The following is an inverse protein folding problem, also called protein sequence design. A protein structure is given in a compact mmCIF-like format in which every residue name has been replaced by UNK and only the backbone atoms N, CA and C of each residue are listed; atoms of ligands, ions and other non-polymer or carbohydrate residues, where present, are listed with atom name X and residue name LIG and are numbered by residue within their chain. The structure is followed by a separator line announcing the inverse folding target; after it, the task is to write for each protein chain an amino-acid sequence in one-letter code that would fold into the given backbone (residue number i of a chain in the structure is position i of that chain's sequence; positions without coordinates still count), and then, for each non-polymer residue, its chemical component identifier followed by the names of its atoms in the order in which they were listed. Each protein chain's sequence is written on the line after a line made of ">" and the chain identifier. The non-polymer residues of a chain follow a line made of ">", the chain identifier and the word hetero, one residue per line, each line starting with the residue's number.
data_IF_931203308650
#
_entry.id   IF_931203308650
#
_cell.length_a   1.000
_cell.length_b   1.000
_cell.length_c   1.000
_cell.angle_alpha   90.00
_cell.angle_beta   90.00
_cell.angle_gamma   90.00
#
_symmetry.space_group_name_H-M   'P 1'
#
loop_
_entity.id
_entity.type
_entity.pdbx_description
1 polymer ?
#
# COMPACT_ATOMS: atom_id res chain seq x y z
N UNK A 1 -28.22 -23.99 -5.93
CA UNK A 1 -27.02 -22.61 -6.27
C UNK A 1 -27.40 -22.36 -7.66
N UNK A 2 -27.69 -21.51 -8.05
CA UNK A 2 -26.69 -21.29 -9.78
C UNK A 2 -25.49 -21.41 -10.01
N UNK A 3 -25.20 -21.81 -11.12
CA UNK A 3 -23.89 -22.35 -11.08
C UNK A 3 -22.75 -21.47 -11.57
N UNK A 4 -23.21 -20.57 -11.98
CA UNK A 4 -22.59 -19.16 -12.19
C UNK A 4 -22.10 -18.56 -11.08
N UNK A 5 -22.90 -18.46 -9.93
CA UNK A 5 -23.14 -17.55 -8.75
C UNK A 5 -21.57 -18.13 -8.35
N UNK A 6 -21.68 -19.77 -7.81
CA UNK A 6 -20.74 -20.67 -7.47
C UNK A 6 -18.99 -20.51 -8.10
N UNK A 7 -19.23 -20.36 -9.11
CA UNK A 7 -17.88 -20.15 -10.11
C UNK A 7 -17.65 -18.57 -9.72
N UNK A 8 -18.35 -17.57 -9.41
CA UNK A 8 -17.75 -16.34 -8.74
C UNK A 8 -17.63 -16.23 -7.57
N UNK A 9 -18.06 -17.16 -6.79
CA UNK A 9 -17.82 -16.89 -5.55
C UNK A 9 -15.83 -18.00 -5.05
N UNK A 10 -16.06 -18.82 -5.43
CA UNK A 10 -14.95 -19.52 -5.98
C UNK A 10 -13.60 -18.58 -6.32
N UNK A 11 -13.90 -17.89 -7.50
CA UNK A 11 -13.03 -16.97 -7.78
C UNK A 11 -12.91 -15.87 -6.77
N UNK A 12 -13.83 -14.82 -6.21
CA UNK A 12 -13.98 -14.19 -5.03
C UNK A 12 -12.50 -14.45 -3.62
N UNK A 13 -12.88 -16.27 -3.42
CA UNK A 13 -12.85 -16.79 -2.19
C UNK A 13 -10.84 -17.03 -2.56
N UNK A 14 -10.69 -17.32 -3.74
CA UNK A 14 -9.01 -17.22 -4.19
C UNK A 14 -8.32 -16.11 -3.79
N UNK A 15 -8.97 -15.03 -4.10
CA UNK A 15 -8.45 -13.72 -4.11
C UNK A 15 -8.40 -13.38 -2.56
N UNK A 16 -9.31 -13.87 -1.49
CA UNK A 16 -9.40 -13.60 0.03
C UNK A 16 -8.69 -13.26 1.14
N UNK A 17 -7.60 -13.64 0.43
CA UNK A 17 -6.31 -13.96 2.01
C UNK A 17 -5.22 -12.70 1.44
N UNK A 18 -5.43 -12.80 -0.06
CA UNK A 18 -3.94 -11.93 -1.05
C UNK A 18 -3.87 -10.41 0.04
N UNK A 19 -3.24 -9.49 -0.21
CA UNK A 19 -2.97 -8.47 0.65
C UNK A 19 -1.55 -8.07 0.59
N UNK A 20 -0.93 -8.34 -0.66
CA UNK A 20 0.51 -8.40 -1.28
C UNK A 20 0.41 -7.41 -2.51
N UNK A 21 0.48 -6.45 -2.90
CA UNK A 21 0.14 -6.09 -4.24
C UNK A 21 1.52 -6.45 -5.21
N UNK A 22 1.61 -6.55 -6.24
CA UNK A 22 2.99 -6.93 -7.29
C UNK A 22 3.25 -5.27 -7.61
N UNK A 23 4.48 -5.33 -7.59
CA UNK A 23 5.13 -4.51 -7.53
C UNK A 23 6.03 -4.87 -8.91
N UNK A 24 5.65 -3.98 -9.88
CA UNK A 24 6.45 -4.42 -11.56
C UNK A 24 7.84 -3.34 -12.07
N UNK A 25 8.41 -3.64 -12.45
CA UNK A 25 10.06 -2.69 -12.74
C UNK A 25 9.75 -3.30 -14.17
N UNK A 26 9.52 -2.25 -15.61
CA UNK A 26 9.94 -2.64 -16.81
C UNK A 26 11.47 -3.26 -17.20
N UNK A 27 11.85 -2.36 -16.34
CA UNK A 27 13.72 -2.45 -16.55
C UNK A 27 14.07 -4.39 -16.48
N UNK A 28 12.97 -5.24 -15.73
CA UNK A 28 13.47 -6.51 -15.62
C UNK A 28 12.07 -7.08 -16.36
N UNK A 29 13.15 -7.93 -17.16
CA UNK A 29 12.15 -8.84 -18.32
C UNK A 29 10.90 -9.43 -17.81
N UNK A 30 11.32 -9.93 -16.64
CA UNK A 30 10.19 -11.03 -15.91
C UNK A 30 8.87 -10.48 -15.61
N UNK A 31 9.08 -9.10 -14.93
CA UNK A 31 8.13 -8.08 -15.05
C UNK A 31 7.46 -7.47 -16.08
N UNK A 32 8.15 -7.01 -16.78
CA UNK A 32 7.38 -7.02 -18.28
C UNK A 32 6.51 -7.69 -18.58
N UNK A 33 7.25 -8.79 -19.23
CA UNK A 33 6.25 -9.93 -19.46
C UNK A 33 4.75 -10.06 -18.65
N UNK A 34 5.17 -10.12 -17.08
CA UNK A 34 3.90 -9.69 -16.26
C UNK A 34 2.93 -8.38 -16.35
N UNK A 35 3.40 -7.71 -16.69
CA UNK A 35 2.78 -6.66 -16.83
C UNK A 35 2.06 -6.54 -18.55
N UNK A 36 2.66 -6.88 -19.44
CA UNK A 36 2.25 -7.31 -20.95
C UNK A 36 0.85 -8.37 -20.35
N UNK A 37 1.02 -9.19 -19.82
CA UNK A 37 -0.05 -10.34 -19.37
C UNK A 37 -0.90 -9.67 -18.38
N UNK A 38 -0.80 -8.75 -17.99
CA UNK A 38 -1.92 -7.96 -16.91
C UNK A 38 -2.10 -6.97 -17.62
N UNK A 39 -2.01 -6.08 -19.22
CA UNK A 39 -3.06 -5.60 -20.20
C UNK A 39 -3.76 -6.29 -21.39
N UNK A 40 -3.61 -7.34 -21.06
CA UNK A 40 -4.51 -8.87 -22.03
C UNK A 40 -5.60 -8.96 -20.71
N UNK A 41 -5.16 -9.09 -19.74
CA UNK A 41 -6.06 -10.01 -19.07
C UNK A 41 -7.18 -8.97 -18.70
N UNK A 42 -8.72 -9.76 -19.03
CA UNK A 42 -10.18 -9.39 -18.78
C UNK A 42 -10.40 -8.69 -17.21
N UNK A 43 -10.63 -7.55 -17.42
CA UNK A 43 -11.28 -6.59 -15.65
C UNK A 43 -10.50 -5.85 -15.36
N UNK A 44 -9.23 -5.89 -15.75
CA UNK A 44 -7.79 -5.32 -14.85
C UNK A 44 -8.16 -4.02 -15.74
N UNK A 45 -8.21 -2.79 -14.55
CA UNK A 45 -8.41 -1.81 -14.37
C UNK A 45 -6.60 -0.86 -14.70
N UNK A 46 -6.45 0.12 -15.82
CA UNK A 46 -5.26 0.66 -15.88
C UNK A 46 -5.34 2.11 -15.19
N UNK A 47 -4.27 2.64 -14.66
CA UNK A 47 -4.13 3.99 -13.82
C UNK A 47 -3.23 4.65 -14.14
N UNK A 48 -3.06 5.04 -15.03
CA UNK A 48 -1.14 5.94 -15.47
C UNK A 48 -1.57 7.30 -14.82
N UNK A 49 -0.74 8.09 -13.96
CA UNK A 49 -0.83 9.40 -13.98
C UNK A 49 0.41 9.76 -12.96
N UNK A 50 1.60 8.75 -14.16
CA UNK A 50 2.80 9.62 -13.46
C UNK A 50 3.30 10.73 -13.86
N UNK A 51 3.03 11.54 -15.01
CA UNK A 51 3.21 12.56 -15.13
C UNK A 51 2.95 14.03 -14.09
N UNK A 52 1.76 13.12 -13.50
CA UNK A 52 0.66 14.43 -12.41
C UNK A 52 1.81 13.93 -11.11
N UNK A 53 2.41 12.79 -10.87
CA UNK A 53 3.46 12.38 -9.38
C UNK A 53 4.98 13.02 -9.61
N UNK A 54 5.10 13.49 -10.99
CA UNK A 54 6.94 13.78 -11.53
C UNK A 54 6.73 15.10 -11.61
N UNK A 55 5.06 16.08 -11.64
CA UNK A 55 4.73 17.66 -11.20
C UNK A 55 5.31 17.70 -9.87
N UNK A 56 4.68 16.41 -9.24
CA UNK A 56 3.88 16.89 -7.61
C UNK A 56 5.70 16.61 -7.10
N UNK A 57 6.54 15.65 -7.35
CA UNK A 57 8.21 15.75 -6.99
C UNK A 57 8.94 16.86 -7.45
N UNK A 58 8.79 17.57 -8.37
CA UNK A 58 9.14 18.91 -8.57
C UNK A 58 8.96 20.25 -8.05
N UNK A 59 8.34 20.30 -7.56
CA UNK A 59 7.42 20.78 -7.02
C UNK A 59 7.79 21.17 -5.10
N UNK A 60 7.67 19.70 -4.90
CA UNK A 60 8.17 19.19 -3.62
C UNK A 60 9.84 19.49 -3.18
N UNK A 61 10.65 19.61 -4.45
CA UNK A 61 12.09 19.41 -4.55
C UNK A 61 12.56 21.51 -4.77
N UNK A 62 11.52 22.17 -4.90
CA UNK A 62 11.38 23.63 -5.46
C UNK A 62 10.72 24.48 -4.58
N UNK A 63 10.81 24.61 -3.45
CA UNK A 63 9.43 25.03 -2.34
C UNK A 63 9.84 26.99 -2.43
N UNK A 64 11.14 27.08 -2.24
CA UNK A 64 11.23 28.30 -2.00
C UNK A 64 10.76 28.94 -3.80
N UNK A 65 11.03 28.43 -5.05
CA UNK A 65 10.89 28.76 -6.10
C UNK A 65 9.89 27.96 -6.73
N UNK A 66 8.19 28.57 -6.97
CA UNK A 66 6.95 27.81 -7.39
C UNK A 66 7.50 27.58 -8.80
N UNK A 67 7.45 26.64 -9.77
CA UNK A 67 7.97 26.62 -11.36
C UNK A 67 6.39 26.41 -12.17
N UNK A 68 6.31 27.44 -13.07
CA UNK A 68 5.30 27.84 -13.72
C UNK A 68 5.20 26.30 -14.73
N UNK A 69 3.93 26.52 -15.05
CA UNK A 69 3.68 24.92 -15.82
C UNK A 69 4.64 24.79 -16.79
N UNK A 70 4.79 25.71 -17.84
CA UNK A 70 6.02 25.63 -18.86
C UNK A 70 7.46 24.93 -17.77
N UNK A 71 7.75 25.41 -17.57
CA UNK A 71 8.97 24.82 -16.34
C UNK A 71 8.87 23.68 -16.25
N UNK A 72 7.97 23.06 -15.40
CA UNK A 72 7.33 22.23 -14.99
C UNK A 72 7.54 20.45 -16.20
N UNK A 73 7.09 21.12 -17.36
CA UNK A 73 6.60 19.94 -18.40
C UNK A 73 8.23 20.26 -19.38
N UNK A 74 8.92 20.96 -19.16
CA UNK A 74 10.33 20.93 -19.42
C UNK A 74 11.04 20.14 -18.89
N UNK A 75 11.34 20.21 -16.93
CA UNK A 75 11.56 19.67 -16.27
C UNK A 75 11.34 18.02 -16.09
N UNK A 76 9.71 18.05 -16.84
CA UNK A 76 9.22 16.52 -16.37
C UNK A 76 10.21 15.49 -17.81
N UNK A 77 10.21 16.63 -19.30
CA UNK A 77 10.51 15.80 -20.24
C UNK A 77 12.16 15.67 -20.08
N UNK A 78 12.89 16.47 -19.42
CA UNK A 78 14.14 16.26 -19.08
C UNK A 78 14.73 15.13 -18.39
N UNK A 79 13.57 15.16 -17.61
CA UNK A 79 13.57 13.55 -16.33
C UNK A 79 13.34 12.39 -16.99
N UNK A 80 12.28 12.44 -17.94
CA UNK A 80 12.33 11.16 -18.93
C UNK A 80 13.47 11.07 -19.62
N UNK A 81 14.26 11.90 -20.27
CA UNK A 81 15.13 11.26 -20.93
C UNK A 81 15.42 11.01 -22.13
N UNK A 82 13.88 11.35 -22.72
CA UNK A 82 13.79 10.60 -24.21
C UNK A 82 13.30 8.68 -24.20
N UNK A 83 13.23 8.30 -22.75
CA UNK A 83 13.07 7.05 -22.45
C UNK A 83 11.07 6.94 -22.45
N UNK A 84 10.49 6.21 -22.97
CA UNK A 84 9.07 5.91 -22.84
C UNK A 84 8.91 6.43 -21.26
N UNK A 85 7.52 7.17 -20.72
CA UNK A 85 7.21 7.15 -19.68
C UNK A 85 6.81 6.03 -18.80
N UNK A 86 6.29 5.00 -19.77
CA UNK A 86 5.76 3.63 -18.97
C UNK A 86 7.73 2.77 -18.27
N UNK A 87 8.46 2.99 -18.30
CA UNK A 87 9.28 2.86 -18.03
C UNK A 87 10.14 3.29 -17.20
N UNK A 88 9.47 4.50 -16.25
CA UNK A 88 9.80 5.66 -15.27
C UNK A 88 9.32 5.01 -14.18
N UNK A 89 9.76 4.88 -13.15
CA UNK A 89 9.06 4.52 -11.77
C UNK A 89 8.43 2.90 -11.28
N UNK A 90 7.58 2.66 -10.89
CA UNK A 90 6.86 1.22 -10.65
C UNK A 90 5.62 1.13 -11.22
N UNK A 91 5.12 0.09 -12.01
CA UNK A 91 3.64 -0.40 -11.93
C UNK A 91 3.23 -1.25 -10.73
N UNK A 92 2.44 -1.17 -9.80
CA UNK A 92 1.68 -1.76 -8.87
C UNK A 92 0.25 -2.25 -9.35
N UNK A 93 0.01 -3.69 -9.22
CA UNK A 93 -0.64 -4.51 -9.09
C UNK A 93 -1.57 -4.87 -8.31
N UNK A 94 -2.73 -4.85 -8.08
CA UNK A 94 -3.59 -5.05 -6.50
C UNK A 94 -4.63 -6.18 -7.34
N UNK A 95 -4.07 -7.63 -6.85
CA UNK A 95 -5.17 -8.75 -7.41
C UNK A 95 -6.38 -8.48 -7.16
N UNK A 96 -6.59 -8.21 -5.84
CA UNK A 96 -7.80 -8.08 -5.28
C UNK A 96 -8.94 -7.35 -5.46
N UNK A 97 -8.38 -5.79 -6.52
CA UNK A 97 -9.65 -5.04 -7.04
C UNK A 97 -9.49 -4.92 -8.76
N UNK A 98 -8.36 -5.67 -9.41
CA UNK A 98 -7.10 -5.48 -10.54
C UNK A 98 -7.17 -4.69 -11.06
N UNK A 99 -6.55 -3.39 -9.90
CA UNK A 99 -6.07 -2.08 -10.85
C UNK A 99 -4.74 -2.14 -10.95
N UNK A 100 -4.23 -1.55 -11.81
CA UNK A 100 -2.71 -1.44 -12.26
C UNK A 100 -2.55 -0.15 -12.46
N UNK A 101 -1.43 0.35 -11.18
CA UNK A 101 -1.26 1.47 -10.97
C UNK A 101 0.37 2.05 -11.17
N UNK A 102 0.00 2.83 -12.26
CA UNK A 102 1.87 3.63 -12.13
C UNK A 102 2.13 4.44 -11.59
N UNK A 103 3.09 4.40 -10.54
CA UNK A 103 3.66 5.22 -9.35
C UNK A 103 5.16 5.13 -9.74
N UNK A 104 5.43 6.57 -9.03
CA UNK A 104 6.56 7.00 -8.85
C UNK A 104 7.63 5.78 -7.91
N UNK A 105 8.97 5.85 -8.10
CA UNK A 105 9.79 4.86 -7.70
C UNK A 105 9.80 4.68 -6.12
N UNK A 106 9.92 4.07 -5.04
CA UNK A 106 9.61 4.00 -3.24
C UNK A 106 9.93 5.00 -3.18
N UNK A 107 11.53 5.93 -3.15
CA UNK A 107 12.14 6.69 -2.39
C UNK A 107 11.35 8.27 -2.83
N UNK A 108 10.59 8.20 -4.05
CA UNK A 108 10.81 9.49 -4.33
C UNK A 108 8.93 9.43 -4.21
N UNK A 109 8.19 8.44 -4.45
CA UNK A 109 6.99 8.24 -4.13
C UNK A 109 6.66 8.45 -2.26
N UNK A 110 7.41 8.08 -1.83
CA UNK A 110 7.32 8.18 -0.05
C UNK A 110 8.04 9.78 -0.33
N UNK A 111 8.58 10.55 -0.41
CA UNK A 111 8.78 11.72 -0.60
C UNK A 111 7.62 13.02 -1.31
N UNK A 112 7.07 12.87 -2.00
CA UNK A 112 5.99 13.53 -2.48
C UNK A 112 4.83 13.13 -1.73
N UNK A 113 4.73 12.30 -0.86
CA UNK A 113 3.48 11.36 -0.15
C UNK A 113 3.73 12.38 0.89
N UNK A 114 4.77 12.44 1.76
CA UNK A 114 5.30 12.94 3.09
C UNK A 114 5.54 14.10 2.62
N UNK A 115 5.61 15.18 1.66
CA UNK A 115 6.21 16.47 1.90
C UNK A 115 5.12 17.51 2.33
N UNK A 116 4.11 17.36 2.26
CA UNK A 116 2.92 17.82 3.28
C UNK A 116 2.71 18.04 5.37
N UNK A 117 3.64 16.66 5.31
CA UNK A 117 3.65 16.46 6.76
C UNK A 117 4.97 16.84 7.32
N UNK A 118 5.74 17.26 6.54
CA UNK A 118 7.40 17.68 7.06
C UNK A 118 7.77 18.90 8.08
N UNK A 119 6.28 19.63 8.37
CA UNK A 119 6.64 20.48 9.37
C UNK A 119 6.13 19.67 10.89
N UNK A 120 5.27 18.40 10.55
CA UNK A 120 4.28 17.97 11.76
C UNK A 120 5.29 16.84 12.16
N UNK A 121 6.02 16.26 10.81
CA UNK A 121 7.12 14.94 11.53
C UNK A 121 8.77 15.36 10.37
N UNK A 122 9.52 15.84 10.96
CA UNK A 122 10.64 16.03 10.20
C UNK A 122 11.14 15.44 9.53
N UNK A 123 12.26 15.47 8.75
CA UNK A 123 12.79 14.41 7.86
C UNK A 123 13.85 13.58 8.62
N UNK A 124 14.75 14.14 9.39
CA UNK A 124 15.03 13.45 10.19
C UNK A 124 14.24 12.27 10.84
N UNK A 125 13.48 12.83 11.50
CA UNK A 125 12.43 11.77 12.83
C UNK A 125 11.60 10.91 11.44
N UNK A 126 11.72 11.12 10.49
CA UNK A 126 10.97 10.40 9.53
C UNK A 126 11.93 8.98 8.94
N UNK A 127 13.17 9.75 8.95
CA UNK A 127 13.79 8.19 8.72
C UNK A 127 14.39 7.54 9.94
N UNK A 128 14.44 7.93 10.90
CA UNK A 128 14.48 7.45 12.36
C UNK A 128 13.29 6.17 12.46
N UNK A 129 11.60 6.92 11.85
CA UNK A 129 10.73 6.23 12.01
C UNK A 129 10.60 5.19 10.81
N UNK A 130 11.68 4.84 9.85
CA UNK A 130 11.54 3.94 8.92
C UNK A 130 11.64 2.60 9.53
N UNK A 131 13.08 2.93 10.76
CA UNK A 131 13.50 1.34 11.05
C UNK A 131 12.81 0.85 11.96
N UNK A 132 11.43 1.42 12.15
CA UNK A 132 10.62 1.55 13.44
C UNK A 132 9.70 -0.31 13.09
N UNK A 133 9.56 -0.77 14.20
CA UNK A 133 8.34 -2.08 13.56
C UNK A 133 7.36 -2.03 14.55
N UNK A 134 5.99 -1.49 14.74
CA UNK A 134 5.17 -1.79 15.31
C UNK A 134 4.01 -2.90 15.14
N UNK A 135 3.93 -3.43 16.24
CA UNK A 135 2.55 -4.68 16.27
C UNK A 135 1.49 -4.09 16.49
N UNK A 136 0.16 -4.25 16.17
CA UNK A 136 -1.13 -3.99 16.20
C UNK A 136 -2.23 -4.96 16.58
N UNK A 137 -2.77 -5.47 17.79
CA UNK A 137 -3.26 -6.33 18.07
C UNK A 137 -5.22 -5.59 18.18
N UNK A 138 -5.94 -6.63 17.46
CA UNK A 138 -7.19 -6.15 17.49
C UNK A 138 -7.63 -4.83 16.15
N UNK A 139 -8.37 -5.17 15.10
CA UNK A 139 -8.19 -4.17 14.07
C UNK A 139 -9.89 -3.55 13.82
N UNK A 140 -10.59 -3.75 14.82
CA UNK A 140 -11.48 -2.85 15.09
C UNK A 140 -11.13 -1.65 15.07
N UNK A 141 -10.94 -1.09 16.43
CA UNK A 141 -10.58 0.69 16.45
C UNK A 141 -9.23 0.98 16.44
N UNK A 142 -8.43 -0.35 16.10
CA UNK A 142 -6.57 -0.49 15.71
C UNK A 142 -6.83 -0.59 14.19
N UNK A 143 -7.50 -0.28 13.65
CA UNK A 143 -7.52 0.10 12.35
C UNK A 143 -7.29 1.56 11.79
N UNK A 144 -7.74 2.37 12.78
CA UNK A 144 -8.01 3.67 12.25
C UNK A 144 -6.28 4.29 12.72
N UNK A 145 -5.56 3.26 13.89
CA UNK A 145 -4.02 3.38 14.29
C UNK A 145 -3.34 3.18 12.72
N UNK A 146 -3.40 2.20 12.62
CA UNK A 146 -2.43 1.63 11.84
C UNK A 146 -2.58 2.53 10.23
N UNK A 147 -4.02 2.67 9.98
CA UNK A 147 -4.14 3.54 8.65
C UNK A 147 -3.67 4.79 8.76
N UNK A 148 -3.36 5.55 9.89
CA UNK A 148 -3.04 6.85 10.45
C UNK A 148 -1.36 7.08 10.49
N UNK A 149 -0.98 5.85 10.88
CA UNK A 149 0.82 5.06 10.72
C UNK A 149 1.13 4.97 9.32
N UNK A 150 0.53 4.25 8.60
CA UNK A 150 0.53 4.27 7.26
C UNK A 150 0.53 6.02 6.61
N UNK A 151 -0.75 6.37 6.73
CA UNK A 151 -0.61 7.50 6.04
C UNK A 151 0.71 9.00 6.27
N UNK A 152 0.87 8.94 7.66
CA UNK A 152 2.20 9.55 8.13
C UNK A 152 3.71 8.87 8.27
N UNK A 153 3.37 7.20 7.44
CA UNK A 153 4.46 6.51 7.41
C UNK A 153 5.27 6.66 8.49
N UNK A 154 4.67 6.92 10.05
CA UNK A 154 5.61 6.68 11.60
C UNK A 154 5.94 5.57 11.40
N UNK A 155 6.10 3.92 10.56
CA UNK A 155 7.06 2.97 11.18
C UNK A 155 7.55 2.10 9.25
N UNK A 156 8.62 1.59 9.78
CA UNK A 156 8.69 0.57 8.51
C UNK A 156 8.11 -0.46 8.51
N UNK A 157 8.06 -0.99 9.21
CA UNK A 157 6.69 -2.52 9.30
C UNK A 157 5.58 -2.34 10.20
N UNK A 158 4.56 -2.66 9.66
CA UNK A 158 3.37 -2.75 10.37
C UNK A 158 3.25 -4.64 10.96
N UNK A 159 2.83 -4.95 11.92
CA UNK A 159 2.42 -6.21 12.05
C UNK A 159 1.17 -6.42 12.88
N UNK A 160 0.33 -6.76 11.93
CA UNK A 160 -1.35 -6.50 12.25
C UNK A 160 -2.04 -7.97 12.71
N UNK A 161 -2.15 -8.43 14.41
CA UNK A 161 -3.22 -9.48 14.60
C UNK A 161 -4.95 -9.18 14.89
N UNK A 162 -5.17 -9.88 14.12
CA UNK A 162 -6.70 -10.30 14.55
C UNK A 162 -7.29 -11.41 13.83
N UNK A 163 -8.07 -11.81 14.33
CA UNK A 163 -8.88 -13.65 14.07
C UNK A 163 -10.05 -13.63 13.22
N UNK A 164 -10.57 -11.94 13.66
CA UNK A 164 -11.97 -11.84 13.36
C UNK A 164 -11.98 -11.36 11.87
N UNK A 165 -13.81 -11.86 11.39
CA UNK A 165 -14.12 -11.27 10.12
C UNK A 165 -14.43 -10.33 10.03
N UNK A 166 -14.54 -8.87 9.12
CA UNK A 166 -15.79 -8.03 9.29
C UNK A 166 -16.82 -8.34 9.09
N UNK A 167 -17.77 -8.06 9.76
CA UNK A 167 -19.15 -8.11 10.25
C UNK A 167 -19.89 -7.08 9.60
N UNK A 168 -21.31 -7.12 9.29
CA UNK A 168 -22.13 -5.64 9.28
C UNK A 168 -22.06 -4.76 10.28
N UNK A 169 -22.01 -5.70 11.38
CA UNK A 169 -22.20 -4.64 12.71
C UNK A 169 -20.64 -4.06 12.42
N UNK A 170 -19.69 -3.98 11.97
CA UNK A 170 -18.47 -3.42 12.24
C UNK A 170 -18.36 -2.45 11.58
N UNK A 171 -18.89 -2.34 10.18
CA UNK A 171 -19.09 -1.11 9.40
C UNK A 171 -19.90 0.16 10.06
N UNK A 172 -20.23 0.55 10.91
CA UNK A 172 -20.00 1.82 11.64
C UNK A 172 -18.91 2.26 12.76
N UNK A 173 -17.75 1.76 12.40
CA UNK A 173 -16.76 2.14 12.97
C UNK A 173 -15.07 1.89 12.25
N UNK A 174 -15.07 0.65 11.56
CA UNK A 174 -14.55 0.01 10.73
C UNK A 174 -14.42 0.55 9.15
N UNK A 175 -13.62 1.73 9.07
CA UNK A 175 -13.46 2.25 7.17
C UNK A 175 -13.67 1.36 6.15
N UNK A 176 -14.22 0.77 6.27
CA UNK A 176 -14.47 -0.65 4.91
C UNK A 176 -15.71 -0.51 4.41
N UNK A 177 -15.43 -0.62 3.00
CA UNK A 177 -16.65 -1.26 2.20
C UNK A 177 -17.29 -2.57 2.48
N UNK A 178 -18.82 -2.41 2.04
CA UNK A 178 -19.63 -3.26 2.30
C UNK A 178 -19.33 -4.74 1.51
N UNK A 179 -17.88 -4.80 0.50
CA UNK A 179 -17.83 -6.08 -0.15
C UNK A 179 -16.64 -6.51 0.50
N UNK A 180 -16.26 -5.83 1.87
CA UNK A 180 -15.03 -6.69 2.77
C UNK A 180 -15.87 -7.79 3.61
N UNK A 181 -17.40 -7.68 4.02
CA UNK A 181 -17.80 -8.32 4.90
C UNK A 181 -17.41 -10.21 4.78
N UNK A 182 -16.86 -10.37 5.69
CA UNK A 182 -16.69 -11.91 5.74
C UNK A 182 -14.68 -12.04 5.39
N UNK A 183 -14.34 -11.01 5.03
CA UNK A 183 -12.43 -10.80 5.13
C UNK A 183 -12.32 -10.69 6.28
N UNK A 184 -11.13 -11.56 6.40
CA UNK A 184 -10.09 -10.99 7.56
C UNK A 184 -9.71 -9.87 8.37
N UNK A 185 -9.91 -9.15 9.60
CA UNK A 185 -9.76 -7.94 9.52
C UNK A 185 -8.58 -7.45 9.05
N UNK A 186 -7.44 -8.35 9.33
CA UNK A 186 -5.79 -7.97 9.14
C UNK A 186 -5.86 -8.07 7.87
N UNK A 187 -6.02 -8.49 6.85
CA UNK A 187 -5.87 -8.52 5.76
C UNK A 187 -6.87 -7.40 5.13
N UNK A 188 -7.96 -7.22 5.58
CA UNK A 188 -8.48 -5.54 5.37
C UNK A 188 -7.85 -4.70 5.06
N UNK A 189 -7.01 -4.08 6.23
CA UNK A 189 -6.42 -3.57 6.76
C UNK A 189 -4.87 -3.84 5.97
N UNK A 190 -4.36 -4.60 5.97
CA UNK A 190 -3.02 -4.71 4.98
C UNK A 190 -3.32 -4.33 3.45
N UNK A 191 -4.27 -4.42 3.23
CA UNK A 191 -4.89 -3.93 1.87
C UNK A 191 -4.79 -2.78 1.99
N UNK A 192 -5.59 -2.03 2.54
CA UNK A 192 -6.07 -0.21 2.74
C UNK A 192 -4.45 0.02 3.07
N UNK A 193 -3.65 -0.58 3.28
CA UNK A 193 -2.17 0.26 3.40
C UNK A 193 -1.80 -0.37 2.31
N UNK A 194 -1.75 -1.32 1.26
CA UNK A 194 -1.23 -1.44 0.43
C UNK A 194 -1.98 -0.25 -0.33
N UNK A 195 -3.01 0.53 -0.82
CA UNK A 195 -3.34 0.89 -1.71
C UNK A 195 -3.09 2.56 -0.86
N UNK A 196 -2.84 2.71 0.27
CA UNK A 196 -2.16 3.87 0.37
C UNK A 196 -0.46 4.30 0.22
N UNK A 197 0.05 2.81 0.47
CA UNK A 197 1.51 2.50 0.58
C UNK A 197 1.96 1.36 -0.06
N UNK A 198 2.47 1.24 -1.07
CA UNK A 198 2.29 -0.37 -1.40
C UNK A 198 3.89 -0.44 -1.24
N UNK A 199 4.75 0.52 -0.98
CA UNK A 199 6.35 -0.27 -0.61
C UNK A 199 6.23 0.15 1.55
N UNK A 200 5.27 -0.28 2.26
CA UNK A 200 4.98 -0.66 3.54
C UNK A 200 4.67 -1.75 3.66
N UNK A 201 5.86 -2.20 4.33
CA UNK A 201 5.89 -3.26 5.21
C UNK A 201 4.68 -3.90 5.95
N UNK A 202 3.90 -5.08 5.45
CA UNK A 202 2.73 -5.38 6.69
C UNK A 202 3.11 -7.07 6.64
N UNK A 203 3.21 -7.68 8.00
CA UNK A 203 2.96 -8.81 8.33
C UNK A 203 1.39 -9.17 9.03
N UNK A 204 0.56 -10.19 8.49
CA UNK A 204 -0.90 -10.40 8.91
C UNK A 204 -0.33 -12.08 10.01
N UNK A 205 -1.10 -11.45 11.02
CA UNK A 205 -0.99 -12.44 11.85
C UNK A 205 -2.84 -12.80 11.70
N UNK A 206 -3.28 -13.99 10.83
CA UNK A 206 -5.29 -13.59 10.86
C UNK A 206 -5.72 -14.76 11.60
N UNK A 207 -4.80 -15.32 12.46
CA UNK A 207 -5.08 -16.22 13.63
C UNK A 207 -5.00 -15.37 15.13
N UNK A 208 -4.92 -13.97 14.71
CA UNK A 208 -4.70 -13.54 16.23
C UNK A 208 -3.11 -13.83 16.32
N UNK A 209 -3.16 -13.72 18.07
CA UNK A 209 -1.82 -13.88 18.81
C UNK A 209 -2.45 -15.27 19.42
N UNK A 210 -1.59 -16.52 18.62
CA UNK A 210 -1.42 -17.74 19.56
C UNK A 210 -0.23 -17.91 20.55
N UNK A 211 -0.25 -19.14 21.15
CA UNK A 211 1.19 -19.44 22.12
C UNK A 211 2.34 -20.31 20.81
N UNK A 212 1.62 -20.29 19.74
CA UNK A 212 2.67 -20.75 18.62
C UNK A 212 3.12 -19.33 18.03
N UNK A 213 2.23 -18.87 17.82
CA UNK A 213 3.02 -17.34 17.04
C UNK A 213 3.59 -16.29 17.82
N UNK A 214 3.82 -16.09 19.07
CA UNK A 214 3.31 -14.97 20.26
C UNK A 214 5.26 -14.60 19.43
N UNK A 215 6.04 -15.56 19.60
CA UNK A 215 7.30 -15.10 19.26
C UNK A 215 7.51 -14.89 17.99
N UNK A 216 7.10 -14.59 17.06
CA UNK A 216 7.09 -14.74 15.71
C UNK A 216 6.83 -13.12 15.43
N UNK A 217 5.39 -13.00 16.11
CA UNK A 217 4.90 -11.38 16.38
C UNK A 217 5.45 -10.78 16.62
N UNK A 218 6.16 -11.15 18.44
CA UNK A 218 6.95 -9.91 18.93
C UNK A 218 8.45 -9.73 18.61
N UNK A 219 9.10 -10.76 18.32
CA UNK A 219 10.65 -11.20 18.35
C UNK A 219 11.16 -11.31 16.94
N UNK A 220 9.86 -11.42 15.53
CA UNK A 220 10.46 -11.94 14.48
C UNK A 220 11.54 -11.99 13.48
N UNK A 221 11.17 -11.68 12.11
CA UNK A 221 12.27 -10.05 11.57
C UNK A 221 12.54 -8.76 12.15
N UNK A 222 13.17 -8.91 13.44
CA UNK A 222 13.64 -7.65 14.26
C UNK A 222 12.01 -7.36 15.40
N UNK A 223 12.63 -7.56 16.67
CA UNK A 223 11.72 -7.19 17.19
C UNK A 223 11.01 -5.70 17.48
N UNK A 224 9.84 -5.94 17.87
CA UNK A 224 8.73 -4.92 18.12
C UNK A 224 9.31 -3.63 19.01
N UNK A 225 9.57 -2.28 18.37
CA UNK A 225 9.37 -1.23 19.21
C UNK A 225 8.50 -0.48 19.59
N UNK A 226 6.99 -1.07 19.51
CA UNK A 226 5.89 -0.18 19.71
C UNK A 226 4.85 -1.25 19.46
N UNK A 227 4.01 -2.01 20.71
CA UNK A 227 2.63 -2.70 20.62
C UNK A 227 1.82 -1.97 21.28
N UNK A 228 0.84 -1.55 20.26
CA UNK A 228 -0.75 -0.84 20.21
C UNK A 228 -1.41 -2.05 20.96
N UNK A 229 -2.14 -2.63 21.27
CA UNK A 229 -3.48 -3.18 21.92
C UNK A 229 -4.91 -2.44 21.65
N UNK A 230 -6.07 -3.01 21.06
CA UNK A 230 -7.31 -2.99 20.58
C UNK A 230 -8.09 -3.58 20.93
N UNK A 231 -8.17 -4.47 21.43
CA UNK A 231 -9.21 -5.39 21.43
C UNK A 231 -10.90 -4.96 22.05
#
# INVERSE_FOLDING_TARGET
>A
MNERLAEKLGQAAALRDLHTPEILRLAVPADLRRWEELLETPGVQVHDQLEGQLRDLLKARSPLHPLSNEELDKAVHARLNGKPAATHGVWVHYPWSGRLVHLLDEEEFIEVRTDRNRNKITREEQARLTGKRVGIIGLSVGQSVALTMALERTAGELRLADFDRIELTNLNRIRSGAHAIGMNKAVNVAREIAEIDPFLKVTCFTEGLTRENMDAFFDGDGGLDLVIEEC
#
